data_IF_209541219499
#
_entry.id   IF_209541219499
#
_cell.length_a   1.000
_cell.length_b   1.000
_cell.length_c   1.000
_cell.angle_alpha   90.00
_cell.angle_beta   90.00
_cell.angle_gamma   90.00
#
_symmetry.space_group_name_H-M   'P 1'
#
loop_
_entity.id
_entity.type
_entity.pdbx_description
1 polymer ?
#
# COMPACT_ATOMS: atom_id res chain seq x y z
N UNK A 1 56.01 9.51 -66.27
CA UNK A 1 56.21 7.84 -66.30
C UNK A 1 55.44 6.85 -65.14
N UNK A 2 54.24 5.93 -65.73
CA UNK A 2 53.86 4.72 -65.60
C UNK A 2 53.48 4.69 -64.06
N UNK A 3 52.25 3.89 -63.41
CA UNK A 3 51.69 2.48 -63.73
C UNK A 3 50.44 2.56 -62.57
N UNK A 4 48.98 2.07 -63.35
CA UNK A 4 48.65 1.76 -62.27
C UNK A 4 48.52 0.16 -62.04
N UNK A 5 48.14 -0.49 -60.51
CA UNK A 5 47.41 -1.34 -60.31
C UNK A 5 46.92 -1.82 -59.30
N UNK A 6 45.50 -1.52 -58.93
CA UNK A 6 44.67 -2.86 -58.69
C UNK A 6 44.38 -4.53 -58.48
N UNK A 7 44.01 -4.62 -57.04
CA UNK A 7 43.48 -6.42 -57.10
C UNK A 7 43.73 -7.42 -55.67
N UNK A 8 42.70 -7.55 -54.96
CA UNK A 8 41.55 -8.91 -54.91
C UNK A 8 42.35 -9.95 -54.20
N UNK A 9 41.87 -10.35 -52.95
CA UNK A 9 41.64 -11.50 -52.32
C UNK A 9 42.65 -12.66 -52.52
N UNK A 10 42.97 -13.44 -51.02
CA UNK A 10 41.32 -14.35 -50.15
C UNK A 10 42.37 -15.46 -48.89
N UNK A 11 41.59 -15.23 -47.64
CA UNK A 11 41.42 -16.75 -47.10
C UNK A 11 42.68 -17.08 -46.17
N UNK A 12 42.94 -17.64 -44.83
CA UNK A 12 43.04 -18.93 -44.60
C UNK A 12 42.85 -18.64 -43.18
N UNK A 13 41.83 -19.64 -42.58
CA UNK A 13 40.78 -19.83 -41.15
C UNK A 13 41.47 -20.38 -39.99
N UNK A 14 41.51 -20.43 -38.75
CA UNK A 14 42.37 -21.16 -38.32
C UNK A 14 41.08 -22.07 -37.50
N UNK A 15 41.69 -23.22 -36.52
CA UNK A 15 41.12 -24.94 -36.54
C UNK A 15 39.93 -24.72 -35.12
N UNK A 16 39.24 -25.80 -35.06
CA UNK A 16 37.94 -25.96 -34.43
C UNK A 16 38.36 -25.62 -32.38
N UNK A 17 37.70 -24.97 -31.85
CA UNK A 17 37.68 -25.04 -30.22
C UNK A 17 37.55 -26.85 -29.66
N UNK A 18 38.38 -26.91 -28.67
CA UNK A 18 37.83 -27.92 -27.71
C UNK A 18 36.93 -27.88 -27.04
N UNK A 19 36.03 -29.02 -26.40
CA UNK A 19 35.10 -28.71 -25.94
C UNK A 19 35.28 -28.03 -24.70
N UNK A 20 34.57 -26.82 -24.49
CA UNK A 20 34.21 -25.47 -23.26
C UNK A 20 33.30 -26.63 -21.97
N UNK A 21 34.08 -26.24 -20.56
CA UNK A 21 33.42 -26.89 -19.14
C UNK A 21 31.81 -26.78 -19.19
N UNK A 22 31.00 -27.52 -19.95
CA UNK A 22 29.16 -27.21 -19.73
C UNK A 22 28.35 -28.08 -18.59
N UNK A 23 29.62 -28.71 -17.42
CA UNK A 23 28.79 -29.13 -16.14
C UNK A 23 28.47 -27.89 -15.06
N UNK A 24 29.13 -26.97 -14.80
CA UNK A 24 28.96 -25.84 -13.84
C UNK A 24 27.47 -25.07 -14.58
N UNK A 25 27.02 -25.02 -15.72
CA UNK A 25 25.97 -24.04 -15.54
C UNK A 25 24.88 -24.67 -15.92
N UNK A 26 25.04 -26.13 -15.82
CA UNK A 26 23.84 -27.06 -15.92
C UNK A 26 23.51 -27.14 -14.24
N UNK A 27 24.47 -27.18 -13.29
CA UNK A 27 23.96 -27.18 -11.62
C UNK A 27 23.39 -25.95 -11.20
N UNK A 28 23.72 -24.39 -12.06
CA UNK A 28 23.31 -23.39 -11.54
C UNK A 28 21.96 -23.17 -12.08
N UNK A 29 21.64 -23.99 -13.41
CA UNK A 29 20.20 -23.64 -13.52
C UNK A 29 19.06 -24.50 -12.85
N UNK A 30 19.52 -25.94 -12.78
CA UNK A 30 18.53 -27.05 -11.94
C UNK A 30 18.93 -26.49 -10.69
N UNK A 31 19.54 -25.40 -10.20
CA UNK A 31 19.22 -25.55 -8.43
C UNK A 31 17.82 -23.86 -8.86
N UNK A 32 18.09 -23.40 -9.46
CA UNK A 32 17.34 -22.16 -9.92
C UNK A 32 15.71 -22.61 -9.78
N UNK A 33 15.55 -23.73 -10.70
CA UNK A 33 14.50 -24.63 -10.86
C UNK A 33 13.76 -25.27 -10.00
N UNK A 34 14.86 -25.78 -8.82
CA UNK A 34 14.44 -26.48 -7.79
C UNK A 34 13.87 -25.41 -6.56
N UNK A 35 14.52 -23.91 -6.17
CA UNK A 35 13.50 -23.01 -5.94
C UNK A 35 12.51 -22.33 -6.38
N UNK A 36 12.57 -22.59 -7.71
CA UNK A 36 10.95 -22.48 -7.91
C UNK A 36 10.09 -23.63 -8.82
N UNK A 37 10.34 -24.59 -7.96
CA UNK A 37 9.22 -25.84 -7.68
C UNK A 37 8.18 -25.66 -6.73
N UNK A 38 7.33 -26.03 -7.14
CA UNK A 38 5.77 -25.58 -6.53
C UNK A 38 5.80 -26.61 -5.09
N UNK A 39 6.88 -27.22 -4.94
CA UNK A 39 6.47 -27.98 -3.72
C UNK A 39 8.13 -27.30 -2.58
N UNK A 40 7.40 -27.82 -1.46
CA UNK A 40 7.51 -26.43 -0.58
C UNK A 40 8.90 -27.23 0.38
N UNK A 41 8.54 -28.59 0.54
CA UNK A 41 10.12 -29.57 0.60
C UNK A 41 11.16 -29.09 -0.25
N UNK A 42 11.12 -29.12 -1.29
CA UNK A 42 11.95 -28.99 -2.35
C UNK A 42 12.78 -27.80 -2.18
N UNK A 43 11.76 -26.91 -2.33
CA UNK A 43 12.24 -25.05 -2.05
C UNK A 43 13.02 -25.45 -0.78
N UNK A 44 12.46 -25.72 0.64
CA UNK A 44 13.01 -26.17 1.73
C UNK A 44 14.61 -26.71 1.62
N UNK A 45 14.83 -27.82 1.32
CA UNK A 45 15.97 -28.24 0.78
C UNK A 45 16.75 -27.68 -0.47
N UNK A 46 16.43 -27.60 -1.55
CA UNK A 46 17.18 -25.66 -1.97
C UNK A 46 17.80 -24.52 -1.41
N UNK A 47 17.32 -24.65 -0.28
CA UNK A 47 17.37 -23.18 0.77
C UNK A 47 18.94 -23.43 1.68
N UNK A 48 18.62 -24.33 2.10
CA UNK A 48 19.47 -25.04 3.28
C UNK A 48 20.34 -25.42 2.20
N UNK A 49 20.37 -26.19 1.53
CA UNK A 49 21.53 -26.56 0.44
C UNK A 49 22.67 -25.08 0.26
N UNK A 50 21.61 -23.92 -0.16
CA UNK A 50 22.34 -22.74 -0.66
C UNK A 50 23.14 -21.99 1.06
N UNK A 51 22.51 -22.17 1.63
CA UNK A 51 23.15 -21.79 2.89
C UNK A 51 24.27 -22.30 3.38
N UNK A 52 24.27 -23.21 3.08
CA UNK A 52 25.20 -24.29 3.67
C UNK A 52 27.05 -23.71 3.03
N UNK A 53 26.99 -23.95 1.33
CA UNK A 53 27.45 -23.45 0.36
C UNK A 53 27.78 -22.11 0.82
N UNK A 54 27.15 -21.35 0.84
CA UNK A 54 27.89 -20.18 1.33
C UNK A 54 28.72 -19.74 2.33
N UNK A 55 28.42 -20.97 3.62
CA UNK A 55 28.44 -20.62 4.60
C UNK A 55 30.35 -21.63 4.36
N UNK A 56 30.20 -22.96 3.47
CA UNK A 56 31.66 -22.93 3.24
C UNK A 56 32.54 -22.38 2.06
N UNK A 57 31.96 -21.23 1.59
CA UNK A 57 32.76 -20.72 0.94
C UNK A 57 33.83 -19.11 1.56
N UNK A 58 33.59 -19.33 2.75
CA UNK A 58 34.39 -18.05 3.40
C UNK A 58 36.11 -18.46 3.67
N UNK A 59 36.53 -19.92 3.12
CA UNK A 59 38.02 -20.40 2.86
C UNK A 59 38.48 -20.00 1.84
N UNK A 60 38.12 -20.28 0.97
CA UNK A 60 39.36 -20.48 -0.34
C UNK A 60 38.77 -19.21 -1.34
N UNK A 61 40.45 -18.15 -1.07
CA UNK A 61 40.72 -16.92 -1.94
C UNK A 61 41.01 -17.38 -2.93
N UNK A 62 40.81 -17.16 -4.62
CA UNK A 62 42.10 -16.42 -5.45
C UNK A 62 41.04 -16.85 -6.56
N UNK A 63 40.90 -16.57 -7.81
CA UNK A 63 41.49 -15.70 -8.84
C UNK A 63 40.36 -14.52 -9.59
N UNK A 64 41.09 -13.79 -10.74
CA UNK A 64 40.28 -12.83 -11.06
C UNK A 64 40.43 -13.49 -12.83
N UNK A 65 39.75 -13.39 -13.32
CA UNK A 65 38.68 -12.85 -14.29
C UNK A 65 37.18 -12.74 -14.89
N UNK A 66 36.72 -13.78 -14.22
CA UNK A 66 35.20 -14.35 -14.38
C UNK A 66 33.83 -13.90 -13.52
N UNK A 67 34.88 -13.52 -12.45
CA UNK A 67 34.54 -13.01 -10.58
C UNK A 67 32.67 -12.60 -11.13
N UNK A 68 32.25 -11.08 -11.88
CA UNK A 68 31.69 -10.65 -12.02
C UNK A 68 30.35 -11.02 -12.76
N UNK A 69 29.93 -11.30 -13.37
CA UNK A 69 29.06 -12.35 -13.86
C UNK A 69 28.53 -13.48 -12.77
N UNK A 70 29.58 -13.98 -12.37
CA UNK A 70 29.31 -15.29 -11.36
C UNK A 70 28.78 -14.92 -9.75
N UNK A 71 29.55 -13.63 -9.42
CA UNK A 71 29.19 -12.75 -8.02
C UNK A 71 27.76 -12.34 -8.12
N UNK A 72 27.18 -11.42 -9.14
CA UNK A 72 26.01 -10.92 -9.50
C UNK A 72 25.27 -12.24 -9.59
N UNK A 73 25.15 -13.33 -10.14
CA UNK A 73 24.41 -14.50 -10.33
C UNK A 73 24.03 -15.32 -8.81
N UNK A 74 25.30 -15.34 -8.11
CA UNK A 74 25.66 -15.80 -6.69
C UNK A 74 24.28 -14.62 -5.78
N UNK A 75 24.60 -13.33 -5.82
CA UNK A 75 23.84 -12.65 -5.46
C UNK A 75 22.18 -12.57 -5.69
N UNK A 76 21.89 -12.41 -6.73
CA UNK A 76 20.67 -12.98 -7.23
C UNK A 76 20.28 -14.29 -6.57
N UNK A 77 20.81 -15.60 -6.49
CA UNK A 77 20.31 -16.62 -5.68
C UNK A 77 20.10 -16.25 -4.76
N UNK A 78 21.26 -15.76 -4.08
CA UNK A 78 21.13 -15.28 -2.38
C UNK A 78 20.04 -14.49 -2.19
N UNK A 79 19.40 -13.51 -2.77
CA UNK A 79 18.55 -12.59 -2.19
C UNK A 79 17.11 -13.55 -2.65
N UNK A 80 17.37 -14.52 -3.44
CA UNK A 80 15.96 -15.31 -3.96
C UNK A 80 15.57 -16.24 -3.25
N UNK A 81 16.87 -17.28 -2.46
CA UNK A 81 16.83 -17.80 -1.07
C UNK A 81 16.12 -17.34 0.00
N UNK A 82 16.84 -16.31 0.56
CA UNK A 82 16.33 -15.20 1.45
C UNK A 82 14.94 -14.76 1.55
N UNK A 83 14.74 -14.41 0.45
CA UNK A 83 13.07 -14.26 -0.04
C UNK A 83 12.27 -15.78 0.49
N UNK A 84 12.84 -16.58 -0.36
CA UNK A 84 11.92 -17.77 0.03
C UNK A 84 11.72 -18.47 1.19
N UNK A 85 12.90 -18.48 1.74
CA UNK A 85 13.69 -18.93 3.42
C UNK A 85 12.77 -17.74 4.61
N UNK A 86 12.47 -16.30 3.87
CA UNK A 86 11.28 -15.98 5.04
C UNK A 86 9.60 -16.31 4.55
N UNK A 87 9.85 -16.47 3.39
CA UNK A 87 8.37 -16.49 3.37
C UNK A 87 7.81 -18.40 3.86
N UNK A 88 9.09 -18.86 3.79
CA UNK A 88 8.67 -20.55 4.26
C UNK A 88 9.31 -20.39 5.93
N UNK A 89 9.21 -19.18 6.59
CA UNK A 89 9.25 -19.08 8.59
C UNK A 89 7.96 -19.52 8.85
N UNK A 90 8.05 -20.89 9.62
CA UNK A 90 6.36 -21.02 10.32
C UNK A 90 5.71 -20.13 10.57
N UNK A 91 4.44 -19.89 9.22
CA UNK A 91 3.13 -19.07 9.41
C UNK A 91 2.94 -19.65 10.64
N UNK A 92 2.55 -18.67 11.85
CA UNK A 92 2.18 -19.43 12.82
C UNK A 92 0.56 -19.40 12.81
N UNK A 93 0.19 -20.56 12.21
CA UNK A 93 -0.85 -20.56 11.87
C UNK A 93 -2.57 -20.30 13.07
N UNK A 94 -1.98 -20.45 14.18
CA UNK A 94 -2.98 -19.55 15.18
C UNK A 94 -2.47 -18.15 15.15
N UNK A 95 -2.04 -17.32 14.54
CA UNK A 95 -1.75 -15.64 14.37
C UNK A 95 -2.35 -15.91 13.29
N UNK A 96 -2.38 -16.25 11.94
CA UNK A 96 -2.98 -15.98 11.17
C UNK A 96 -4.52 -16.49 11.07
N UNK A 97 -5.40 -17.57 12.16
CA UNK A 97 -6.92 -17.68 12.15
C UNK A 97 -7.44 -16.94 13.42
N UNK A 98 -6.07 -16.10 14.06
CA UNK A 98 -6.80 -14.74 14.69
C UNK A 98 -6.63 -13.59 13.97
N UNK A 99 -5.66 -13.20 13.07
CA UNK A 99 -6.11 -12.08 12.30
C UNK A 99 -7.61 -11.87 11.35
N UNK A 100 -7.40 -13.07 10.48
CA UNK A 100 -9.14 -13.65 10.10
C UNK A 100 -10.10 -14.15 10.70
N UNK A 101 -9.72 -14.20 12.00
CA UNK A 101 -11.58 -13.74 13.24
C UNK A 101 -11.33 -13.02 13.28
N UNK A 102 -10.55 -11.64 13.76
CA UNK A 102 -10.19 -10.02 14.24
C UNK A 102 -11.07 -9.48 12.44
N UNK A 103 -11.05 -10.13 11.40
CA UNK A 103 -11.09 -9.04 9.94
C UNK A 103 -12.64 -9.63 9.55
N UNK A 104 -13.17 -10.52 10.22
CA UNK A 104 -14.38 -11.12 10.10
C UNK A 104 -15.27 -10.28 11.33
N UNK A 105 -14.99 -10.23 12.54
CA UNK A 105 -15.32 -9.42 13.62
C UNK A 105 -15.47 -7.59 13.38
N UNK A 106 -14.56 -7.53 12.31
CA UNK A 106 -14.33 -5.74 12.16
C UNK A 106 -15.60 -5.65 10.85
N UNK A 107 -15.83 -6.84 10.00
CA UNK A 107 -16.87 -6.98 8.77
C UNK A 107 -18.05 -6.90 9.40
N UNK A 108 -18.39 -7.84 10.29
CA UNK A 108 -20.09 -7.94 11.37
C UNK A 108 -20.72 -6.39 11.86
N UNK A 109 -19.36 -6.12 12.47
CA UNK A 109 -19.87 -5.21 13.39
C UNK A 109 -20.32 -3.99 12.47
N UNK A 110 -19.06 -3.55 11.54
CA UNK A 110 -19.32 -2.50 10.66
C UNK A 110 -20.78 -2.52 9.65
N UNK A 111 -20.61 -4.09 9.33
CA UNK A 111 -21.90 -4.27 8.31
C UNK A 111 -23.00 -4.17 9.53
N UNK A 112 -22.83 -4.66 10.70
CA UNK A 112 -24.66 -4.32 11.65
C UNK A 112 -25.04 -3.01 11.71
N UNK A 113 -23.81 -2.44 12.09
CA UNK A 113 -23.88 -0.58 12.01
C UNK A 113 -24.52 -0.14 10.94
N UNK A 114 -23.94 -0.37 9.86
CA UNK A 114 -24.66 -0.08 8.58
C UNK A 114 -26.24 -0.35 8.16
N UNK A 115 -26.26 -1.76 8.55
CA UNK A 115 -27.70 -1.79 8.41
C UNK A 115 -28.79 -1.70 9.53
N UNK A 116 -28.53 -1.23 10.69
CA UNK A 116 -28.74 -0.44 11.85
C UNK A 116 -29.51 0.82 10.83
N UNK A 117 -28.60 1.69 10.62
CA UNK A 117 -28.66 2.94 9.89
C UNK A 117 -29.39 2.79 9.16
N UNK A 118 -29.95 1.55 7.95
CA UNK A 118 -30.13 1.64 6.76
C UNK A 118 -29.46 2.33 5.67
N UNK A 119 -27.94 1.97 6.04
CA UNK A 119 -27.11 2.58 5.16
C UNK A 119 -25.95 1.28 4.19
N UNK A 120 -25.75 1.68 3.33
CA UNK A 120 -25.04 0.75 2.43
C UNK A 120 -23.75 0.87 2.27
N UNK A 121 -22.83 -0.20 2.20
CA UNK A 121 -21.19 0.12 1.71
C UNK A 121 -20.83 0.35 0.29
N UNK A 122 -20.20 1.41 -0.37
CA UNK A 122 -19.84 1.64 -1.28
C UNK A 122 -18.12 1.39 -1.38
N UNK A 123 -17.66 0.35 -2.09
CA UNK A 123 -16.21 -0.22 -2.10
C UNK A 123 -15.30 1.08 -2.62
N UNK A 124 -14.58 1.79 -2.17
CA UNK A 124 -13.41 2.18 -2.59
C UNK A 124 -11.99 1.77 -2.89
N UNK A 125 -11.67 1.93 -4.44
CA UNK A 125 -10.04 1.25 -4.44
C UNK A 125 -9.16 1.34 -3.00
N UNK A 126 -8.68 0.31 -2.52
CA UNK A 126 -7.83 0.19 -1.49
C UNK A 126 -6.06 1.02 -1.81
N UNK A 127 -6.17 1.98 -1.73
CA UNK A 127 -5.30 3.54 -2.37
C UNK A 127 -4.85 3.91 -0.93
N UNK A 128 -4.02 5.07 -1.55
CA UNK A 128 -3.78 5.85 -0.23
C UNK A 128 -5.17 7.48 -0.06
N UNK A 129 -5.63 7.06 -1.29
CA UNK A 129 -6.58 8.02 -1.25
C UNK A 129 -8.28 7.43 -0.82
N UNK A 130 -8.49 6.88 -0.29
CA UNK A 130 -9.39 6.01 0.28
C UNK A 130 -10.38 6.56 0.75
N UNK A 131 -10.28 7.47 2.29
CA UNK A 131 -10.73 8.54 2.72
C UNK A 131 -11.14 9.56 1.95
N UNK A 132 -10.21 10.27 1.47
CA UNK A 132 -10.47 11.21 0.33
C UNK A 132 -11.50 11.20 -0.54
N UNK A 133 -11.45 10.03 -1.14
CA UNK A 133 -12.55 9.79 -2.35
C UNK A 133 -14.14 9.31 -1.61
N UNK A 134 -13.48 8.37 -0.35
CA UNK A 134 -14.70 8.12 0.22
C UNK A 134 -15.65 9.01 0.59
N UNK A 135 -14.85 10.62 1.63
CA UNK A 135 -15.72 11.78 1.94
C UNK A 135 -16.02 12.39 0.53
N UNK A 136 -15.31 12.57 -0.47
CA UNK A 136 -15.75 13.25 -1.33
C UNK A 136 -17.32 12.46 -2.41
N UNK A 137 -16.97 11.42 -2.09
CA UNK A 137 -18.62 11.08 -3.11
C UNK A 137 -20.02 11.18 -1.62
N UNK A 138 -19.53 11.40 -0.30
CA UNK A 138 -20.79 11.34 0.60
C UNK A 138 -20.82 13.18 0.20
N UNK A 139 -19.99 13.84 0.60
CA UNK A 139 -20.33 15.43 -0.23
C UNK A 139 -20.85 15.59 -1.23
N UNK A 140 -20.75 15.12 -2.46
CA UNK A 140 -21.33 15.10 -3.50
C UNK A 140 -23.00 14.67 -3.11
N UNK A 141 -23.36 13.18 -2.42
CA UNK A 141 -24.39 13.10 -2.32
C UNK A 141 -25.24 14.07 -1.43
N UNK A 142 -24.63 14.84 -0.66
CA UNK A 142 -25.10 15.74 0.41
C UNK A 142 -25.44 17.09 -0.54
N UNK A 143 -24.79 17.55 -1.71
CA UNK A 143 -25.04 18.55 -2.39
C UNK A 143 -24.07 19.63 -1.83
N UNK A 144 -22.72 19.25 -1.37
CA UNK A 144 -22.08 20.21 -0.79
C UNK A 144 -20.81 20.54 -1.71
N UNK A 145 -20.52 19.64 -2.43
CA UNK A 145 -19.85 20.03 -3.71
C UNK A 145 -20.44 19.37 -5.07
N UNK A 146 -20.13 20.08 -5.73
CA UNK A 146 -20.60 19.37 -7.43
C UNK A 146 -20.24 18.06 -7.69
N UNK A 147 -20.58 16.99 -8.59
CA UNK A 147 -20.29 15.97 -8.63
C UNK A 147 -19.07 15.94 -9.79
N UNK A 148 -18.89 16.20 -10.48
CA UNK A 148 -17.53 17.23 -11.25
C UNK A 148 -16.08 16.64 -10.04
N UNK A 149 -16.54 17.36 -9.23
CA UNK A 149 -15.41 18.11 -8.06
C UNK A 149 -15.42 16.67 -6.75
N UNK A 150 -16.11 15.43 -6.92
CA UNK A 150 -16.04 14.04 -5.90
C UNK A 150 -14.58 13.54 -6.29
N UNK A 151 -13.84 14.13 -6.40
CA UNK A 151 -12.63 13.52 -6.70
C UNK A 151 -11.49 13.78 -5.22
N UNK A 152 -10.47 12.65 -5.18
CA UNK A 152 -9.53 13.17 -3.94
C UNK A 152 -8.88 14.06 -3.75
N UNK A 153 -8.05 14.65 -5.06
CA UNK A 153 -8.18 16.29 -4.81
C UNK A 153 -8.23 17.31 -4.49
N UNK A 154 -9.69 17.37 -4.51
CA UNK A 154 -11.12 18.41 -3.83
C UNK A 154 -10.93 18.10 -2.52
N UNK A 155 -11.14 17.37 -1.75
CA UNK A 155 -10.94 16.84 -0.37
C UNK A 155 -9.17 17.17 0.11
N UNK A 156 -8.32 16.56 -0.74
CA UNK A 156 -6.80 16.79 0.03
C UNK A 156 -6.49 18.29 -0.03
N UNK A 157 -7.08 18.68 -0.96
CA UNK A 157 -7.05 20.26 -1.17
C UNK A 157 -7.52 21.16 -0.07
N UNK A 158 -9.08 20.81 0.08
CA UNK A 158 -9.41 21.38 1.44
C UNK A 158 -8.78 21.05 3.08
N UNK A 159 -8.63 19.52 3.13
CA UNK A 159 -8.10 19.23 4.33
C UNK A 159 -6.42 19.92 4.51
N UNK A 160 -5.63 20.04 3.21
CA UNK A 160 -4.11 21.01 3.89
C UNK A 160 -4.35 22.13 4.20
N UNK A 161 -5.32 23.11 3.35
CA UNK A 161 -5.32 24.09 3.63
C UNK A 161 -6.29 24.48 4.45
N UNK A 162 -7.15 23.99 5.51
CA UNK A 162 -7.73 24.29 6.57
C UNK A 162 -6.33 24.16 7.66
N UNK A 163 -5.65 22.96 7.70
CA UNK A 163 -4.49 22.80 8.33
C UNK A 163 -3.94 23.49 8.66
N UNK A 164 -3.62 24.08 7.44
CA UNK A 164 -2.03 24.93 7.03
C UNK A 164 -2.91 26.31 7.67
N UNK A 165 -4.35 26.98 7.31
CA UNK A 165 -4.80 28.06 8.14
C UNK A 165 -5.03 28.14 9.98
N UNK A 166 -4.76 26.39 10.31
CA UNK A 166 -5.15 26.59 11.73
C UNK A 166 -3.87 25.76 12.45
N UNK A 167 -2.17 26.19 12.41
CA UNK A 167 -1.80 25.30 13.02
C UNK A 167 -1.72 24.97 14.44
N UNK A 168 -2.57 25.45 15.26
CA UNK A 168 -2.49 25.48 16.69
C UNK A 168 -3.16 24.25 16.94
N UNK A 169 -4.92 23.92 15.69
CA UNK A 169 -4.92 22.93 16.34
C UNK A 169 -4.21 21.40 16.07
N UNK A 170 -3.42 21.52 15.07
CA UNK A 170 -3.35 19.94 14.71
C UNK A 170 -1.46 19.96 14.87
N UNK A 171 -0.72 20.99 14.88
CA UNK A 171 0.48 20.48 15.76
C UNK A 171 0.66 19.63 16.66
N UNK A 172 -0.06 20.18 17.65
CA UNK A 172 -0.02 19.70 19.29
C UNK A 172 -0.18 17.62 19.03
N UNK A 173 -0.60 17.16 18.00
CA UNK A 173 -0.92 15.85 17.98
C UNK A 173 -0.45 15.25 16.52
N UNK A 174 0.42 16.09 16.11
CA UNK A 174 1.32 15.22 14.78
C UNK A 174 2.68 15.00 15.08
N UNK A 175 3.04 13.94 15.09
CA UNK A 175 4.43 13.42 15.58
C UNK A 175 5.66 13.95 14.23
N UNK A 176 6.55 14.31 15.28
CA UNK A 176 8.42 14.61 14.11
C UNK A 176 8.34 13.80 13.05
N UNK A 177 8.41 14.23 12.04
CA UNK A 177 8.86 13.44 10.81
C UNK A 177 10.55 12.74 10.95
N UNK A 178 11.18 13.40 11.71
CA UNK A 178 12.62 12.80 12.34
C UNK A 178 12.94 12.60 13.76
N UNK A 179 11.61 12.07 14.26
CA UNK A 179 11.40 11.42 15.51
C UNK A 179 11.88 12.63 16.75
N UNK A 180 12.30 12.58 17.82
CA UNK A 180 12.37 13.57 19.06
C UNK A 180 13.87 13.98 18.89
N UNK A 181 14.62 13.22 18.26
CA UNK A 181 15.93 14.20 17.83
C UNK A 181 16.29 14.72 16.41
N UNK A 182 15.17 15.18 15.93
CA UNK A 182 14.82 16.01 14.65
C UNK A 182 16.15 17.31 14.60
N UNK A 183 16.60 17.88 13.63
CA UNK A 183 16.69 18.91 13.80
C UNK A 183 16.05 19.84 13.75
N UNK A 184 15.68 21.34 14.73
CA UNK A 184 14.53 22.07 14.89
C UNK A 184 13.82 21.27 15.74
N UNK A 185 13.79 20.32 16.54
CA UNK A 185 13.04 20.12 17.76
C UNK A 185 13.16 20.67 18.94
N UNK A 186 12.23 22.06 19.19
CA UNK A 186 11.98 22.45 20.27
C UNK A 186 11.09 22.14 21.44
N UNK A 187 10.21 20.95 20.78
CA UNK A 187 10.10 20.07 22.14
C UNK A 187 9.73 18.71 21.79
N UNK A 188 9.03 17.51 22.47
CA UNK A 188 9.39 16.66 22.72
C UNK A 188 8.70 15.65 21.64
N UNK A 189 9.19 15.27 20.17
CA UNK A 189 8.79 14.40 19.33
C UNK A 189 7.97 15.16 18.34
N UNK A 190 7.40 16.37 18.53
CA UNK A 190 6.06 16.68 17.86
C UNK A 190 6.76 17.63 16.54
N UNK A 191 5.95 17.81 15.14
CA UNK A 191 6.21 18.49 14.61
C UNK A 191 6.56 19.89 14.43
N UNK A 192 7.34 20.41 14.06
CA UNK A 192 7.53 21.88 13.77
C UNK A 192 7.28 22.17 12.88
N UNK A 193 7.07 24.17 13.31
CA UNK A 193 5.92 24.26 12.32
C UNK A 193 6.01 24.22 11.05
N UNK A 194 7.87 24.18 10.53
CA UNK A 194 7.95 24.27 9.35
C UNK A 194 7.86 22.81 8.82
N UNK A 195 8.12 21.73 9.30
CA UNK A 195 7.90 20.40 8.95
C UNK A 195 6.24 20.82 8.85
N UNK A 196 5.45 21.13 9.35
CA UNK A 196 3.90 20.89 9.11
C UNK A 196 3.79 21.99 7.65
N UNK A 197 4.06 22.68 7.56
CA UNK A 197 4.04 23.06 6.05
C UNK A 197 4.43 22.30 5.12
N UNK A 198 5.59 21.68 5.17
CA UNK A 198 5.62 20.54 4.67
C UNK A 198 4.57 19.04 4.19
N UNK A 199 4.06 18.83 5.27
CA UNK A 199 3.26 18.04 5.94
C UNK A 199 1.55 18.28 5.10
N UNK A 200 1.09 19.21 5.53
CA UNK A 200 0.54 19.86 4.58
C UNK A 200 0.48 19.77 2.92
N UNK A 201 1.42 20.26 2.45
CA UNK A 201 2.17 19.82 0.65
C UNK A 201 1.58 18.62 0.56
N UNK A 202 2.38 17.69 1.09
CA UNK A 202 2.59 16.02 1.35
C UNK A 202 1.16 15.88 1.05
N UNK A 203 -0.06 15.91 2.24
CA UNK A 203 -1.26 15.85 2.00
C UNK A 203 -1.63 16.03 0.76
N UNK A 204 -1.78 17.52 0.61
CA UNK A 204 -2.45 17.86 -0.83
C UNK A 204 -1.98 17.41 -2.05
N UNK A 205 -0.34 17.13 -2.35
CA UNK A 205 -0.04 16.80 -3.93
C UNK A 205 0.61 15.28 -3.94
N UNK A 206 0.42 15.06 -2.63
CA UNK A 206 0.53 13.11 -2.77
C UNK A 206 -0.62 12.45 -2.74
N UNK A 207 -0.24 10.82 -2.23
CA UNK A 207 -1.40 9.88 -2.21
C UNK A 207 -0.96 9.61 -0.71
N UNK A 208 -0.67 10.23 0.03
CA UNK A 208 -0.23 10.45 1.59
C UNK A 208 -1.61 9.64 2.42
N UNK A 209 -1.36 8.62 3.28
CA UNK A 209 -2.95 8.11 3.49
C UNK A 209 -3.38 9.56 4.58
N UNK A 210 -4.69 9.46 4.81
CA UNK A 210 -5.42 10.20 5.87
C UNK A 210 -5.88 9.77 6.89
N UNK A 211 -6.40 10.12 8.01
CA UNK A 211 -6.40 9.73 9.32
C UNK A 211 -7.22 11.10 10.01
N UNK A 212 -7.26 10.92 11.18
CA UNK A 212 -7.55 11.67 12.31
C UNK A 212 -7.89 13.09 11.76
N UNK A 213 -6.42 13.96 11.74
CA UNK A 213 -5.87 15.15 11.73
C UNK A 213 -7.12 15.74 10.47
N UNK A 214 -6.88 14.69 9.56
CA UNK A 214 -7.60 15.26 7.97
C UNK A 214 -8.74 15.24 8.22
N UNK A 215 -9.63 14.32 8.88
CA UNK A 215 -11.14 14.27 9.33
C UNK A 215 -11.54 15.57 10.14
N UNK A 216 -11.16 15.89 10.68
CA UNK A 216 -11.52 16.71 11.33
C UNK A 216 -11.07 18.01 11.07
N UNK A 217 -10.10 18.39 10.09
CA UNK A 217 -9.94 19.47 8.97
C UNK A 217 -11.14 19.94 8.10
N UNK A 218 -11.33 18.07 7.39
CA UNK A 218 -12.34 17.97 6.25
C UNK A 218 -14.06 18.34 7.19
N UNK A 219 -14.23 18.43 8.27
CA UNK A 219 -15.44 18.48 8.86
C UNK A 219 -15.46 19.53 8.59
N UNK A 220 -14.42 20.27 9.59
CA UNK A 220 -14.63 22.28 9.53
C UNK A 220 -14.78 22.60 8.61
N UNK A 221 -13.84 22.50 7.44
CA UNK A 221 -13.95 22.98 6.19
C UNK A 221 -14.51 23.08 5.49
N UNK A 222 -15.54 21.40 5.79
CA UNK A 222 -17.15 21.76 4.65
C UNK A 222 -18.22 22.13 5.57
N UNK A 223 -18.03 22.63 6.61
CA UNK A 223 -19.08 22.59 7.86
C UNK A 223 -20.22 21.79 8.25
N UNK A 224 -19.19 20.66 7.99
CA UNK A 224 -20.24 19.24 8.60
C UNK A 224 -19.65 18.34 9.03
N UNK A 225 -20.94 17.38 9.54
CA UNK A 225 -20.38 16.31 10.85
C UNK A 225 -19.98 15.22 10.14
N UNK A 226 -18.34 14.98 10.66
CA UNK A 226 -18.15 13.43 9.94
C UNK A 226 -18.57 12.27 10.99
N UNK A 227 -19.36 11.26 10.54
CA UNK A 227 -19.11 10.16 11.06
C UNK A 227 -18.80 8.88 10.76
N UNK A 228 -17.56 8.16 11.06
CA UNK A 228 -16.89 7.10 10.98
C UNK A 228 -17.27 5.82 11.99
N UNK A 229 -17.76 5.04 11.15
CA UNK A 229 -18.61 3.59 11.15
C UNK A 229 -17.34 2.75 11.28
N UNK A 230 -16.89 2.14 12.64
CA UNK A 230 -15.92 1.25 13.17
C UNK A 230 -16.47 -0.13 13.68
N UNK A 231 -15.30 -0.85 13.67
CA UNK A 231 -15.29 -1.97 14.84
C UNK A 231 -14.49 -1.29 16.33
N UNK A 232 -14.90 -2.31 17.45
CA UNK A 232 -15.04 -2.05 18.38
C UNK A 232 -16.04 -1.44 19.64
N UNK A 233 -15.25 -0.78 20.82
CA UNK A 233 -16.55 -0.23 21.85
C UNK A 233 -17.42 0.70 21.18
N UNK A 234 -16.70 1.93 20.79
CA UNK A 234 -17.23 2.90 19.92
C UNK A 234 -17.61 2.79 18.68
N UNK A 235 -18.87 2.35 18.22
CA UNK A 235 -19.25 2.19 17.10
C UNK A 235 -19.15 3.31 15.60
N UNK A 236 -19.20 4.06 16.48
CA UNK A 236 -19.70 5.58 15.86
C UNK A 236 -18.61 6.81 16.42
N UNK A 237 -17.76 6.91 15.81
CA UNK A 237 -16.62 8.27 16.02
C UNK A 237 -17.26 9.59 15.39
N UNK A 238 -17.62 10.49 16.02
CA UNK A 238 -18.08 11.91 15.23
C UNK A 238 -17.35 12.98 15.67
N UNK A 239 -16.92 13.79 14.70
CA UNK A 239 -16.26 14.62 14.45
C UNK A 239 -17.10 15.81 14.01
N UNK A 240 -17.39 16.58 14.70
CA UNK A 240 -17.90 18.10 14.73
C UNK A 240 -17.46 18.85 13.97
N UNK A 241 -17.54 20.37 13.29
CA UNK A 241 -16.70 21.18 13.06
C UNK A 241 -16.65 22.15 14.03
N UNK A 242 -15.05 22.30 14.17
CA UNK A 242 -14.43 23.44 15.40
C UNK A 242 -14.87 24.80 15.42
N UNK A 243 -15.57 25.08 14.60
CA UNK A 243 -16.53 26.69 14.47
C UNK A 243 -17.87 26.55 15.16
N UNK A 244 -18.59 25.12 15.19
CA UNK A 244 -19.82 24.86 15.71
C UNK A 244 -20.56 24.95 14.21
N UNK A 245 -20.45 25.75 13.28
CA UNK A 245 -21.60 25.91 11.87
C UNK A 245 -21.48 24.80 11.05
N UNK A 246 -23.17 24.62 11.06
CA UNK A 246 -23.33 23.65 10.07
C UNK A 246 -24.12 24.28 8.69
N UNK A 247 -22.83 23.47 7.54
CA UNK A 247 -23.65 24.49 6.14
C UNK A 247 -25.19 23.84 6.10
N UNK A 248 -25.48 22.76 6.23
CA UNK A 248 -26.49 22.13 5.97
C UNK A 248 -27.30 21.31 7.33
N UNK A 249 -28.14 21.55 7.74
CA UNK A 249 -28.62 21.24 9.35
C UNK A 249 -29.43 19.90 9.04
N UNK A 250 -28.95 19.07 9.40
CA UNK A 250 -29.62 17.30 9.41
C UNK A 250 -28.32 16.29 8.37
N UNK A 251 -27.25 17.47 7.73
CA UNK A 251 -26.73 16.31 6.55
C UNK A 251 -25.20 16.04 7.46
N UNK A 252 -25.11 14.69 7.41
CA UNK A 252 -23.62 14.31 7.95
C UNK A 252 -23.31 13.21 6.83
N UNK A 253 -21.70 13.60 7.01
CA UNK A 253 -20.73 12.60 6.06
C UNK A 253 -20.76 11.72 7.00
N UNK A 254 -21.04 9.98 6.15
CA UNK A 254 -21.09 8.93 6.88
C UNK A 254 -19.83 7.92 5.91
N UNK A 255 -18.76 7.54 6.94
CA UNK A 255 -17.75 6.49 6.36
C UNK A 255 -17.56 5.80 7.34
N UNK A 256 -16.94 4.38 6.36
CA UNK A 256 -16.49 3.44 7.07
C UNK A 256 -15.01 3.06 7.51
N UNK A 257 -14.52 2.74 8.46
CA UNK A 257 -13.00 2.73 8.75
C UNK A 257 -12.92 1.10 9.06
N UNK A 258 -12.05 0.68 8.33
CA UNK A 258 -11.51 -0.64 8.44
C UNK A 258 -9.74 -0.65 8.96
N UNK A 259 -9.32 -1.53 9.57
CA UNK A 259 -8.01 -1.53 10.25
C UNK A 259 -7.58 -2.64 9.67
N UNK A 260 -8.17 -3.90 9.08
CA UNK A 260 -7.40 -5.19 8.97
C UNK A 260 -7.89 -5.82 7.64
N UNK A 261 -8.97 -5.24 7.16
CA UNK A 261 -9.75 -5.74 5.89
C UNK A 261 -8.46 -5.78 4.66
N UNK A 262 -7.72 -5.04 4.24
CA UNK A 262 -7.02 -5.55 2.93
C UNK A 262 -5.48 -6.04 3.45
N UNK A 263 -5.18 -6.12 4.65
CA UNK A 263 -3.82 -6.13 5.17
C UNK A 263 -2.54 -5.22 5.04
N UNK A 264 -3.08 -4.35 4.32
CA UNK A 264 -2.15 -3.24 3.99
C UNK A 264 -1.94 -2.54 5.28
N UNK A 265 -3.42 -2.00 5.45
CA UNK A 265 -3.46 -1.17 6.99
C UNK A 265 -4.87 -0.19 7.18
N UNK A 266 -5.30 0.44 7.38
CA UNK A 266 -5.97 1.69 7.34
C UNK A 266 -6.74 1.42 6.14
N UNK A 267 -8.45 1.30 5.99
CA UNK A 267 -8.87 1.90 4.70
C UNK A 267 -10.52 2.25 5.29
N UNK A 268 -10.93 3.01 4.16
CA UNK A 268 -11.92 3.72 4.52
C UNK A 268 -12.83 3.58 2.86
N UNK A 269 -14.06 3.57 3.24
CA UNK A 269 -15.60 3.23 2.57
C UNK A 269 -16.40 4.12 2.56
N UNK A 270 -17.29 4.76 1.23
CA UNK A 270 -18.28 5.80 1.60
C UNK A 270 -19.72 4.47 2.19
N UNK A 271 -20.27 5.12 2.65
CA UNK A 271 -21.54 4.69 3.18
C UNK A 271 -23.17 5.67 2.60
N UNK A 272 -23.53 5.23 1.96
CA UNK A 272 -25.01 5.55 1.67
C UNK A 272 -26.05 5.23 1.84
N UNK A 273 -26.99 5.92 1.93
CA UNK A 273 -28.67 5.31 2.14
C UNK A 273 -28.75 4.45 1.27
N UNK A 274 -30.05 3.38 1.99
CA UNK A 274 -30.34 2.47 1.06
C UNK A 274 -31.61 2.94 0.46
N UNK A 275 -31.58 2.72 -0.84
CA UNK A 275 -32.86 3.22 -1.50
C UNK A 275 -34.02 2.55 -0.99
N UNK A 276 -35.27 2.56 -1.91
CA UNK A 276 -36.67 1.41 -1.34
C UNK A 276 -35.92 0.66 -2.10
N UNK A 277 -35.58 0.56 -3.32
CA UNK A 277 -34.57 -0.44 -4.23
C UNK A 277 -34.37 -1.05 -3.47
N UNK A 278 -33.26 -1.23 -2.75
CA UNK A 278 -32.49 -1.38 -1.99
C UNK A 278 -32.84 -2.92 -0.46
N UNK A 279 -34.16 -1.86 -0.40
CA UNK A 279 -34.78 -2.41 0.43
C UNK A 279 -35.64 -4.03 -0.02
N UNK A 280 -35.85 -4.08 -1.16
CA UNK A 280 -36.55 -5.42 -1.78
C UNK A 280 -35.29 -6.41 -1.80
N UNK A 281 -36.03 -8.10 -0.78
CA UNK A 281 -35.39 -9.13 -0.85
C UNK A 281 -35.29 -9.41 -2.75
N UNK A 282 -33.71 -10.07 -2.04
CA UNK A 282 -33.22 -10.70 -3.58
C UNK A 282 -33.05 -9.49 -4.76
N UNK A 283 -32.85 -8.33 -4.39
CA UNK A 283 -32.35 -7.21 -5.29
C UNK A 283 -30.73 -7.08 -5.78
N UNK A 284 -30.16 -7.38 -4.94
CA UNK A 284 -28.40 -7.64 -4.76
C UNK A 284 -28.18 -8.85 -5.45
N UNK A 285 -29.03 -10.22 -5.65
CA UNK A 285 -29.04 -11.26 -6.49
C UNK A 285 -29.17 -10.70 -7.61
N UNK A 286 -30.18 -10.47 -8.17
CA UNK A 286 -30.69 -9.78 -9.34
C UNK A 286 -29.92 -9.31 -10.05
N UNK A 287 -29.11 -7.90 -9.05
CA UNK A 287 -28.10 -6.88 -9.93
C UNK A 287 -26.65 -7.74 -9.91
N UNK A 288 -26.39 -8.61 -8.86
CA UNK A 288 -24.98 -9.66 -9.19
C UNK A 288 -25.01 -10.33 -10.32
N UNK A 289 -26.54 -11.14 -11.05
CA UNK A 289 -26.81 -11.91 -11.86
C UNK A 289 -26.70 -11.12 -12.77
N UNK A 290 -27.06 -9.60 -13.15
CA UNK A 290 -26.79 -8.83 -14.65
C UNK A 290 -25.48 -8.02 -14.49
N UNK A 291 -24.32 -8.33 -13.66
CA UNK A 291 -23.27 -7.94 -14.08
C UNK A 291 -22.33 -8.59 -13.97
N UNK A 292 -22.76 -10.06 -14.38
CA UNK A 292 -22.08 -11.09 -15.21
C UNK A 292 -22.40 -11.68 -16.36
#
# INVERSE_FOLDING_TARGET
MARKRDKIKKVFSPPPPEPEPQEADTLEDDLFAALDARDAETQKEAAAVLQSVESAKSEEAVEKSKKDSRNRFQARLARKAERIAAELLPKDEAADARMQQEIKQEEEDILSECKAQGLQMIEIPPDGHCMYTAIADQLAILGLIPTSAAVPLTTRTAAANYMFAHPDLFIPFLPSVNGEDGAGADSPGLISPKEFEIYCAKIRDTGEWGGEPEIVALASAYKVPIHVIQAGPQRIVVHEPMDGQVAKPGAVVKISYHRRMYGLGEHYNSLRPKTLADRIPGVEQVRAALKA
#
